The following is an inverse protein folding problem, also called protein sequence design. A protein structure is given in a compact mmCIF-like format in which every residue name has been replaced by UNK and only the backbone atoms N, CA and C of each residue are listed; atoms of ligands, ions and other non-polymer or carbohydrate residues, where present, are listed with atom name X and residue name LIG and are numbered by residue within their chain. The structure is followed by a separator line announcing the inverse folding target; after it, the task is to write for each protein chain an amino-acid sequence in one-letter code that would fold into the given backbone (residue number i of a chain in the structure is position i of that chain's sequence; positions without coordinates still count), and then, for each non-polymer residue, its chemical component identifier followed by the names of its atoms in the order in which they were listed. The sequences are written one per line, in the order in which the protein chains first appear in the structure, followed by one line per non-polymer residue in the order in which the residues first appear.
data_IF_717386302381
#
_entry.id   IF_717386302381
#
_cell.length_a   1.000
_cell.length_b   1.000
_cell.length_c   1.000
_cell.angle_alpha   90.00
_cell.angle_beta   90.00
_cell.angle_gamma   90.00
#
_symmetry.space_group_name_H-M   'P 1'
#
loop_
_entity.id
_entity.type
_entity.pdbx_description
1 polymer ?
#
# COMPACT_ATOMS: atom_id res chain seq x y z
N UNK A 1 -21.15 -0.93 5.99
CA UNK A 1 -20.45 -0.96 4.50
C UNK A 1 -21.79 -2.05 3.93
N UNK A 2 -21.48 -2.20 2.92
CA UNK A 2 -22.12 -3.21 1.46
C UNK A 2 -21.14 -4.27 1.93
N UNK A 3 -21.89 -5.43 1.46
CA UNK A 3 -21.18 -6.69 1.73
C UNK A 3 -20.34 -6.97 0.25
N UNK A 4 -19.75 -7.81 0.18
CA UNK A 4 -18.60 -7.57 -0.75
C UNK A 4 -19.55 -8.65 -2.02
N UNK A 5 -19.01 -7.84 -3.15
CA UNK A 5 -19.89 -8.38 -4.35
C UNK A 5 -19.01 -9.49 -5.50
N UNK A 6 -19.43 -9.69 -6.42
CA UNK A 6 -19.09 -10.53 -7.44
C UNK A 6 -18.05 -9.58 -8.17
N UNK A 7 -18.37 -8.49 -8.42
CA UNK A 7 -17.67 -7.72 -9.45
C UNK A 7 -16.73 -6.95 -8.99
N UNK A 8 -16.57 -6.59 -7.34
CA UNK A 8 -15.33 -6.49 -5.75
C UNK A 8 -14.21 -7.62 -6.50
N UNK A 9 -15.18 -9.18 -6.23
CA UNK A 9 -14.01 -10.30 -6.45
C UNK A 9 -13.17 -10.44 -7.65
N UNK A 10 -14.23 -9.81 -8.77
CA UNK A 10 -13.28 -10.11 -10.52
C UNK A 10 -12.29 -8.84 -10.53
N UNK A 11 -12.49 -7.81 -9.87
CA UNK A 11 -11.93 -6.26 -9.91
C UNK A 11 -11.00 -6.67 -8.84
N UNK A 12 -10.82 -7.62 -7.71
CA UNK A 12 -9.75 -7.83 -7.05
C UNK A 12 -8.42 -8.74 -7.66
N UNK A 13 -9.32 -9.85 -8.30
CA UNK A 13 -8.17 -11.15 -8.89
C UNK A 13 -7.78 -10.38 -10.40
N UNK A 14 -8.15 -9.14 -11.06
CA UNK A 14 -7.16 -8.12 -12.06
C UNK A 14 -6.07 -7.81 -11.22
N UNK A 15 -6.62 -7.23 -10.43
CA UNK A 15 -5.79 -6.33 -9.80
C UNK A 15 -4.25 -7.13 -8.97
N UNK A 16 -5.01 -8.38 -8.26
CA UNK A 16 -3.97 -9.40 -8.21
C UNK A 16 -2.89 -10.00 -9.23
N UNK A 17 -3.75 -9.89 -10.52
CA UNK A 17 -2.93 -10.40 -11.79
C UNK A 17 -2.03 -9.32 -12.36
N UNK A 18 -2.08 -8.53 -11.90
CA UNK A 18 -1.38 -7.11 -12.36
C UNK A 18 -0.33 -6.87 -11.33
N UNK A 19 -0.30 -7.03 -9.99
CA UNK A 19 0.74 -6.92 -8.84
C UNK A 19 1.04 -7.77 -9.29
N UNK A 20 0.78 -8.87 -9.17
CA UNK A 20 1.89 -10.48 -9.16
C UNK A 20 3.01 -10.08 -10.19
N UNK A 21 2.47 -9.37 -11.13
CA UNK A 21 4.05 -8.83 -12.29
C UNK A 21 5.13 -8.18 -10.96
N UNK A 22 4.70 -8.04 -10.18
CA UNK A 22 5.53 -6.74 -9.44
C UNK A 22 6.34 -7.72 -7.70
N UNK A 23 6.10 -9.29 -7.87
CA UNK A 23 6.52 -9.79 -7.39
C UNK A 23 7.88 -9.94 -6.32
N UNK A 24 9.11 -9.00 -7.13
CA UNK A 24 10.23 -9.20 -7.21
C UNK A 24 10.23 -7.61 -6.59
N UNK A 25 9.11 -6.41 -6.72
CA UNK A 25 9.07 -5.67 -5.51
C UNK A 25 8.65 -5.20 -3.79
N UNK A 26 7.63 -6.75 -4.03
CA UNK A 26 6.80 -7.36 -2.51
C UNK A 26 7.87 -7.89 -2.48
N UNK A 27 8.32 -8.50 -2.41
CA UNK A 27 9.88 -9.88 -1.91
C UNK A 27 10.65 -8.59 -1.44
N UNK A 28 11.38 -7.73 -2.23
CA UNK A 28 11.86 -6.66 -1.44
C UNK A 28 12.12 -5.81 -0.33
N UNK A 29 10.66 -5.33 -0.55
CA UNK A 29 10.03 -4.69 0.63
C UNK A 29 9.75 -5.85 1.88
N UNK A 30 9.65 -6.72 1.76
CA UNK A 30 9.37 -7.66 3.14
C UNK A 30 10.83 -8.00 3.08
N UNK A 31 12.11 -8.85 2.54
CA UNK A 31 12.96 -9.50 2.55
C UNK A 31 14.24 -8.26 2.95
N UNK A 32 14.49 -7.24 2.57
CA UNK A 32 15.65 -6.23 2.07
C UNK A 32 14.96 -4.91 2.98
N UNK A 33 14.16 -4.45 2.71
CA UNK A 33 13.78 -3.01 2.63
C UNK A 33 13.78 -3.02 4.58
N UNK A 34 14.28 -2.10 4.99
CA UNK A 34 15.06 -1.84 6.43
C UNK A 34 14.50 -0.31 6.89
N UNK A 35 14.79 0.29 6.00
CA UNK A 35 14.72 1.73 6.40
C UNK A 35 13.72 2.90 6.80
N UNK A 36 13.84 2.95 8.29
CA UNK A 36 12.98 3.54 9.12
C UNK A 36 13.00 5.34 8.50
N UNK A 37 13.56 5.77 7.94
CA UNK A 37 13.60 7.56 7.87
C UNK A 37 13.81 8.05 6.31
N UNK A 38 13.34 8.55 5.83
CA UNK A 38 13.78 9.27 4.62
C UNK A 38 14.69 9.40 4.53
N UNK A 39 16.16 10.07 5.25
CA UNK A 39 16.65 10.34 4.76
C UNK A 39 17.91 9.13 4.37
N UNK A 40 17.82 8.16 5.48
CA UNK A 40 18.68 6.76 5.00
C UNK A 40 18.19 6.12 3.93
N UNK A 41 17.06 6.30 3.15
CA UNK A 41 16.29 5.54 1.84
C UNK A 41 16.88 6.25 0.89
N UNK A 42 17.40 7.92 1.02
CA UNK A 42 17.57 8.28 -0.18
C UNK A 42 18.73 8.63 -0.51
N UNK A 43 19.75 8.33 0.73
CA UNK A 43 21.15 7.82 0.45
C UNK A 43 21.59 6.34 -0.27
N UNK A 44 20.86 5.51 0.79
CA UNK A 44 20.99 4.07 0.31
C UNK A 44 20.40 3.66 -1.46
N UNK A 45 18.76 3.83 -1.32
CA UNK A 45 18.32 3.77 -2.66
C UNK A 45 17.96 5.34 -3.34
N UNK A 46 19.07 6.29 -3.81
CA UNK A 46 19.32 6.77 -4.75
C UNK A 46 17.83 7.00 -6.01
N UNK A 47 17.48 8.30 -6.55
CA UNK A 47 16.33 7.97 -7.17
C UNK A 47 17.18 7.30 -8.95
N UNK A 48 16.39 6.43 -9.09
CA UNK A 48 16.71 5.37 -10.27
C UNK A 48 17.41 4.33 -10.08
N UNK A 49 18.11 4.32 -8.91
CA UNK A 49 18.23 3.29 -8.26
C UNK A 49 17.23 1.65 -8.06
N UNK A 50 17.63 0.20 -7.81
CA UNK A 50 16.42 -0.92 -8.34
C UNK A 50 15.66 -0.49 -6.99
N UNK A 51 16.17 -0.61 -5.66
CA UNK A 51 15.40 -0.11 -4.21
C UNK A 51 14.83 1.15 -4.21
N UNK A 52 14.77 2.46 -5.44
CA UNK A 52 13.99 3.14 -5.22
C UNK A 52 12.81 2.98 -6.62
N UNK A 53 12.75 2.29 -7.20
CA UNK A 53 12.25 1.86 -8.26
C UNK A 53 11.14 0.74 -7.38
N UNK A 54 11.55 -0.21 -6.91
CA UNK A 54 10.72 -1.30 -5.99
C UNK A 54 9.72 0.05 -4.74
N UNK A 55 10.37 0.55 -4.33
CA UNK A 55 9.77 0.83 -2.87
C UNK A 55 8.07 1.89 -3.86
N UNK A 56 8.99 2.74 -5.15
CA UNK A 56 7.50 3.27 -5.87
C UNK A 56 7.09 2.38 -6.38
N UNK A 57 7.25 1.21 -6.74
CA UNK A 57 5.92 0.43 -7.16
C UNK A 57 5.33 -0.38 -6.28
N UNK A 58 5.76 -0.42 -4.79
CA UNK A 58 4.76 -1.28 -3.94
C UNK A 58 4.14 -0.11 -3.24
N UNK A 59 4.62 1.52 -2.94
CA UNK A 59 4.01 2.70 -3.17
C UNK A 59 2.60 2.96 -4.17
N UNK A 60 3.23 3.22 -4.96
CA UNK A 60 1.68 3.34 -6.13
C UNK A 60 0.93 1.92 -6.83
N UNK A 61 1.35 1.06 -5.98
CA UNK A 61 0.21 -0.09 -6.14
C UNK A 61 -0.84 -0.23 -4.67
N UNK A 62 -0.27 0.23 -3.69
CA UNK A 62 -0.98 1.17 -2.54
C UNK A 62 -1.63 2.26 -2.63
N UNK A 63 -1.45 2.97 -3.54
CA UNK A 63 -2.11 4.22 -3.71
C UNK A 63 -3.20 3.95 -4.33
N UNK A 64 -2.91 2.62 -5.56
CA UNK A 64 -4.23 2.75 -6.22
C UNK A 64 -5.43 2.01 -5.36
N UNK A 65 -4.77 0.63 -4.69
CA UNK A 65 -5.66 0.11 -3.73
C UNK A 65 -6.36 1.01 -2.90
N UNK A 66 -6.09 1.88 -2.45
CA UNK A 66 -6.05 2.66 -1.32
C UNK A 66 -7.49 3.73 -2.04
N UNK A 67 -7.09 4.35 -3.25
CA UNK A 67 -7.66 5.56 -4.14
C UNK A 67 -9.39 4.27 -4.54
N UNK A 68 -9.08 3.03 -4.94
CA UNK A 68 -10.75 2.70 -5.03
C UNK A 68 -11.25 1.91 -3.90
N UNK A 69 -10.56 1.85 -2.83
CA UNK A 69 -11.38 1.23 -1.73
C UNK A 69 -12.09 3.04 -0.91
N UNK A 70 -11.19 3.84 -1.06
CA UNK A 70 -11.21 5.07 -0.43
C UNK A 70 -13.15 5.63 -1.55
N UNK A 71 -13.16 5.05 -2.08
CA UNK A 71 -14.12 5.53 -3.75
C UNK A 71 -15.38 4.74 -3.47
N UNK A 72 -15.38 3.15 -2.69
CA UNK A 72 -16.27 2.63 -2.28
C UNK A 72 -16.34 1.70 -4.02
N UNK A 73 -15.43 1.74 -4.33
CA UNK A 73 -15.35 0.68 -6.01
C UNK A 73 -14.77 -0.58 -5.87
N UNK A 74 -14.13 -0.83 -4.66
CA UNK A 74 -13.27 -1.93 -3.89
C UNK A 74 -13.53 -2.32 -2.72
N UNK A 75 -14.47 -3.51 -2.41
CA UNK A 75 -14.72 -3.90 -0.89
C UNK A 75 -13.44 -3.48 0.11
N UNK A 76 -13.83 -2.72 1.07
CA UNK A 76 -12.09 -3.10 1.85
C UNK A 76 -12.45 -4.56 2.67
N UNK A 77 -13.57 -5.21 3.24
CA UNK A 77 -13.40 -6.36 3.87
C UNK A 77 -12.71 -6.82 2.93
N UNK A 78 -12.62 -7.28 1.89
CA UNK A 78 -12.01 -7.91 0.63
C UNK A 78 -9.95 -7.87 0.78
N UNK A 79 -9.91 -6.44 0.67
CA UNK A 79 -8.47 -5.76 0.75
C UNK A 79 -7.89 -6.32 2.01
N UNK A 80 -8.55 -6.14 3.37
CA UNK A 80 -8.16 -6.14 4.50
C UNK A 80 -7.95 -7.58 4.95
N UNK A 81 -8.95 -8.43 4.50
CA UNK A 81 -8.75 -9.73 5.05
C UNK A 81 -7.28 -10.30 4.01
N UNK A 82 -7.14 -10.48 3.06
CA UNK A 82 -5.83 -10.43 2.15
C UNK A 82 -4.81 -9.71 2.59
N UNK A 83 -4.56 -8.46 2.99
CA UNK A 83 -3.14 -7.76 3.03
C UNK A 83 -2.98 -6.78 4.33
N UNK A 84 -4.20 -6.87 5.12
CA UNK A 84 -4.39 -5.76 6.21
C UNK A 84 -4.40 -4.25 5.85
N UNK A 85 -3.23 -3.63 6.16
CA UNK A 85 -3.13 -2.48 6.23
C UNK A 85 -2.10 -2.00 5.04
N UNK A 86 -2.11 -3.08 4.02
CA UNK A 86 -1.14 -3.20 3.13
C UNK A 86 0.31 -3.02 2.92
N UNK A 87 1.01 -2.82 4.14
CA UNK A 87 2.49 -2.75 4.83
C UNK A 87 2.67 -1.15 4.42
N UNK A 88 1.88 -0.37 4.94
CA UNK A 88 1.74 1.04 5.23
C UNK A 88 2.93 1.20 6.01
N UNK A 89 3.53 0.85 7.27
CA UNK A 89 3.68 0.98 8.22
C UNK A 89 5.68 0.53 7.72
N UNK A 90 5.72 0.28 6.70
CA UNK A 90 6.81 0.44 5.94
C UNK A 90 6.93 1.66 5.00
N UNK A 91 6.17 2.09 4.40
CA UNK A 91 6.20 3.05 3.45
C UNK A 91 5.84 4.54 4.27
N UNK A 92 5.18 4.61 5.55
CA UNK A 92 5.10 5.84 5.80
C UNK A 92 6.53 6.62 6.21
N UNK A 93 7.29 6.14 6.58
CA UNK A 93 8.22 7.12 6.68
C UNK A 93 8.65 7.88 5.63
N UNK A 94 9.17 6.77 4.57
CA UNK A 94 9.74 7.66 3.41
C UNK A 94 8.71 8.13 2.51
N UNK A 95 7.68 8.24 2.39
CA UNK A 95 6.23 8.64 1.95
C UNK A 95 5.94 9.79 2.43
N UNK A 96 5.91 10.23 4.11
CA UNK A 96 6.03 11.72 4.48
C UNK A 96 7.07 12.31 4.03
N UNK A 97 8.87 11.65 4.50
CA UNK A 97 9.49 12.38 3.78
C UNK A 97 9.59 12.88 2.14
N UNK A 98 9.31 12.25 1.13
CA UNK A 98 9.02 12.06 0.06
C UNK A 98 8.17 13.69 -0.76
N UNK A 99 7.07 13.85 0.48
CA UNK A 99 6.03 14.32 0.20
C UNK A 99 6.80 15.98 0.76
N UNK A 100 7.32 16.03 1.50
CA UNK A 100 7.91 17.21 2.05
C UNK A 100 9.39 17.45 1.35
N UNK A 101 10.40 16.53 0.44
CA UNK A 101 11.19 17.33 -0.38
C UNK A 101 11.25 17.21 -1.60
N UNK A 102 9.35 16.97 -1.95
CA UNK A 102 9.33 17.28 -3.17
C UNK A 102 8.03 18.40 -3.45
N UNK A 103 7.99 18.07 -2.22
CA UNK A 103 6.06 19.44 -2.31
C UNK A 103 5.25 19.01 -2.69
N UNK A 104 5.09 17.58 -2.70
CA UNK A 104 3.39 17.13 -3.19
C UNK A 104 2.99 16.56 -2.07
N UNK A 105 2.33 17.36 -1.21
CA UNK A 105 1.59 16.59 0.03
C UNK A 105 0.57 15.54 0.06
N UNK A 106 -0.44 15.21 -1.64
CA UNK A 106 -1.08 14.62 -1.69
C UNK A 106 -0.19 13.33 -2.03
N UNK A 107 0.76 12.86 -1.96
CA UNK A 107 1.80 11.87 -2.67
C UNK A 107 0.89 10.83 -2.00
N UNK A 108 0.89 9.52 -2.73
CA UNK A 108 0.12 8.64 -1.42
C UNK A 108 -0.81 8.79 -0.55
N UNK A 109 -1.86 9.88 -0.90
CA UNK A 109 -2.66 10.07 0.49
C UNK A 109 -3.84 9.41 0.53
N UNK A 110 -4.01 8.77 -0.43
CA UNK A 110 -4.94 7.47 -0.63
C UNK A 110 -4.76 6.11 -0.02
N UNK A 111 -3.50 5.99 0.20
CA UNK A 111 -2.91 4.71 0.54
C UNK A 111 -2.88 5.08 1.98
N UNK A 112 -2.46 6.02 2.62
CA UNK A 112 -2.57 6.43 3.96
C UNK A 112 -4.08 6.30 4.47
N UNK A 113 -4.55 6.70 3.92
CA UNK A 113 -6.33 6.76 4.12
C UNK A 113 -6.85 5.71 4.59
N UNK A 114 -6.26 5.08 3.41
CA UNK A 114 -7.42 3.19 3.35
C UNK A 114 -6.33 2.74 4.45
N UNK A 115 -5.42 2.85 4.63
CA UNK A 115 -4.24 1.88 5.97
C UNK A 115 -4.61 2.63 7.22
N UNK A 116 -4.95 3.89 6.99
CA UNK A 116 -5.61 4.10 8.71
C UNK A 116 -7.08 3.35 8.60
N UNK A 117 -7.84 3.25 7.78
CA UNK A 117 -8.81 2.64 8.15
C UNK A 117 -9.11 1.32 8.79
N UNK A 118 -7.48 0.55 8.96
CA UNK A 118 -7.90 -1.07 9.40
C UNK A 118 -7.66 -1.09 10.65
N UNK A 119 -7.42 -0.51 11.40
CA UNK A 119 -7.61 -0.62 12.99
C UNK A 119 -9.02 -0.96 13.29
N UNK A 120 -9.83 0.45 12.74
CA UNK A 120 -11.00 0.31 13.12
C UNK A 120 -12.02 -0.89 12.14
N UNK A 121 -10.94 -1.47 10.74
CA UNK A 121 -12.03 -2.52 10.65
C UNK A 121 -11.81 -3.98 11.27
N UNK A 122 -10.79 -4.01 11.95
CA UNK A 122 -9.84 -5.00 12.57
C UNK A 122 -10.77 -5.14 14.44
N UNK A 123 -11.00 -4.03 14.96
CA UNK A 123 -11.71 -4.29 16.08
C UNK A 123 -13.40 -5.02 15.84
N UNK A 124 -13.62 -4.42 14.23
CA UNK A 124 -14.98 -4.69 14.08
C UNK A 124 -14.99 -6.16 12.94
N UNK A 125 -13.96 -6.84 13.19
CA UNK A 125 -13.54 -7.80 12.14
C UNK A 125 -12.49 -9.02 13.40
N UNK A 126 -12.87 -9.11 14.63
CA UNK A 126 -11.72 -9.93 15.21
C UNK A 126 -11.31 -11.39 14.68
N UNK A 127 -10.52 -11.55 14.84
CA UNK A 127 -10.20 -13.14 14.59
C UNK A 127 -10.60 -14.38 14.54
N UNK A 128 -10.75 -14.94 13.48
CA UNK A 128 -11.99 -16.19 13.56
C UNK A 128 -11.13 -17.42 13.83
N UNK A 129 -10.42 -17.50 14.61
CA UNK A 129 -9.38 -18.86 15.31
C UNK A 129 -8.84 -18.02 16.40
#
# INVERSE_FOLDING_TARGET
MAKPTKDDASLLLQLLTLLKKDNDALRWINEKFEEKNYDDFKAKYPKGSEGYRNFMTVASNGELIGTLVNKDLLSEDLVYDLWGPLLWEKVEPIAHGMRKDINRPRLFENYEVCAKKYPMWAEKNPPKV
#
